data_IF_904179133690
#
_entry.id   IF_904179133690
#
_cell.length_a   1.000
_cell.length_b   1.000
_cell.length_c   1.000
_cell.angle_alpha   90.00
_cell.angle_beta   90.00
_cell.angle_gamma   90.00
#
_symmetry.space_group_name_H-M   'P 1'
#
loop_
_entity.id
_entity.type
_entity.pdbx_description
1 polymer ?
#
# COMPACT_ATOMS: atom_id res chain seq x y z
N UNK A 1 -8.89 44.92 -8.58
CA UNK A 1 -9.70 43.79 -8.94
C UNK A 1 -9.37 42.71 -10.25
N UNK A 2 -8.94 43.43 -11.51
CA UNK A 2 -8.09 42.19 -12.40
C UNK A 2 -7.13 41.54 -12.19
N UNK A 3 -5.72 42.14 -11.48
CA UNK A 3 -4.81 41.32 -11.36
C UNK A 3 -5.25 40.75 -10.42
N UNK A 4 -6.12 40.89 -9.11
CA UNK A 4 -6.52 39.76 -8.29
C UNK A 4 -7.52 38.88 -8.40
N UNK A 5 -7.92 38.69 -9.54
CA UNK A 5 -8.87 37.42 -10.18
C UNK A 5 -7.79 36.58 -11.23
N UNK A 6 -6.75 37.23 -11.75
CA UNK A 6 -5.53 36.29 -12.68
C UNK A 6 -4.99 36.14 -11.72
N UNK A 7 -4.34 36.35 -10.44
CA UNK A 7 -3.44 35.83 -9.12
C UNK A 7 -4.68 35.07 -8.59
N UNK A 8 -5.75 34.89 -8.53
CA UNK A 8 -6.72 33.83 -8.39
C UNK A 8 -7.03 32.90 -9.03
N UNK A 9 -6.32 32.83 -10.19
CA UNK A 9 -6.71 31.82 -11.07
C UNK A 9 -5.55 30.89 -11.21
N UNK A 10 -4.06 31.88 -11.24
CA UNK A 10 -2.80 30.75 -11.36
C UNK A 10 -3.13 30.25 -10.13
N UNK A 11 -3.15 30.39 -8.91
CA UNK A 11 -3.05 29.77 -7.32
C UNK A 11 -3.85 28.43 -7.36
N UNK A 12 -5.53 28.81 -8.32
CA UNK A 12 -6.14 27.35 -8.10
C UNK A 12 -5.36 26.56 -9.76
N UNK A 13 -4.46 26.95 -10.47
CA UNK A 13 -4.08 26.29 -11.26
C UNK A 13 -2.52 25.27 -10.87
N UNK A 14 -1.97 26.12 -9.90
CA UNK A 14 -1.22 25.78 -8.89
C UNK A 14 -1.59 24.68 -8.27
N UNK A 15 -2.68 24.66 -7.37
CA UNK A 15 -3.41 23.73 -6.79
C UNK A 15 -3.72 22.30 -7.71
N UNK A 16 -3.98 22.70 -8.65
CA UNK A 16 -4.78 21.24 -9.47
C UNK A 16 -3.37 20.41 -9.51
N UNK A 17 -2.62 20.95 -10.00
CA UNK A 17 -1.33 20.75 -10.48
C UNK A 17 -0.49 20.29 -9.02
N UNK A 18 -0.35 20.92 -8.27
CA UNK A 18 -0.11 19.84 -6.73
C UNK A 18 -1.19 18.50 -6.63
N UNK A 19 -2.07 18.72 -6.79
CA UNK A 19 -3.05 17.79 -6.17
C UNK A 19 -2.96 16.28 -7.50
N UNK A 20 -2.56 16.48 -8.36
CA UNK A 20 -2.55 15.66 -9.63
C UNK A 20 -0.68 14.95 -9.24
N UNK A 21 -0.19 15.51 -9.20
CA UNK A 21 1.59 15.71 -8.99
C UNK A 21 1.18 14.54 -7.38
N UNK A 22 0.37 15.15 -6.74
CA UNK A 22 0.81 14.11 -5.37
C UNK A 22 -0.42 12.60 -5.65
N UNK A 23 -1.33 12.89 -6.23
CA UNK A 23 -1.87 11.43 -6.66
C UNK A 23 -1.12 10.56 -7.87
N UNK A 24 -0.48 11.03 -8.62
CA UNK A 24 0.58 10.63 -9.30
C UNK A 24 1.58 9.81 -8.82
N UNK A 25 2.07 10.37 -7.97
CA UNK A 25 2.92 9.64 -6.90
C UNK A 25 2.16 8.77 -6.05
N UNK A 26 1.02 9.03 -5.55
CA UNK A 26 0.61 7.71 -5.03
C UNK A 26 0.15 6.75 -5.25
N UNK A 27 -0.09 7.15 -6.60
CA UNK A 27 -0.62 6.07 -7.33
C UNK A 27 0.84 4.88 -8.21
N UNK A 28 2.10 5.89 -8.78
CA UNK A 28 3.22 5.38 -8.65
C UNK A 28 3.32 4.14 -7.46
N UNK A 29 3.70 4.81 -6.15
CA UNK A 29 4.03 4.39 -5.21
C UNK A 29 2.80 2.65 -4.38
N UNK A 30 2.34 3.06 -4.74
CA UNK A 30 1.08 1.65 -4.46
C UNK A 30 1.31 0.25 -5.87
N UNK A 31 1.44 0.71 -6.76
CA UNK A 31 1.53 0.16 -7.95
C UNK A 31 3.30 -0.96 -7.31
N UNK A 32 3.84 -0.18 -7.48
CA UNK A 32 5.25 -0.87 -7.46
C UNK A 32 5.85 -1.38 -6.05
N UNK A 33 4.84 -1.17 -4.98
CA UNK A 33 5.15 -1.99 -3.40
C UNK A 33 3.75 -3.11 -4.02
N UNK A 34 2.70 -2.83 -4.41
CA UNK A 34 1.90 -4.19 -4.58
C UNK A 34 3.13 -5.10 -4.98
N UNK A 35 3.33 -4.63 -6.55
CA UNK A 35 4.21 -5.69 -7.17
C UNK A 35 5.23 -6.16 -6.38
N UNK A 36 5.91 -5.64 -5.67
CA UNK A 36 6.82 -6.11 -4.48
C UNK A 36 6.35 -6.95 -3.24
N UNK A 37 5.37 -6.90 -3.38
CA UNK A 37 4.43 -7.94 -2.40
C UNK A 37 3.82 -9.06 -3.06
N UNK A 38 3.84 -9.29 -4.27
CA UNK A 38 3.13 -10.05 -4.94
C UNK A 38 4.86 -10.85 -5.30
N UNK A 39 5.47 -10.36 -6.00
CA UNK A 39 7.11 -10.95 -6.20
C UNK A 39 7.90 -11.42 -5.04
N UNK A 40 7.60 -10.88 -3.79
CA UNK A 40 8.50 -11.53 -2.85
C UNK A 40 7.20 -12.89 -2.22
N UNK A 41 5.97 -13.22 -2.43
CA UNK A 41 4.81 -14.02 -2.08
C UNK A 41 5.03 -15.19 -3.16
N UNK A 42 5.54 -14.97 -4.48
CA UNK A 42 5.46 -15.91 -5.42
C UNK A 42 6.56 -16.51 -5.65
N UNK A 43 7.61 -15.63 -5.76
CA UNK A 43 9.27 -15.76 -6.27
C UNK A 43 10.07 -15.84 -5.37
N UNK A 44 9.76 -15.10 -4.15
CA UNK A 44 11.00 -14.88 -3.37
C UNK A 44 10.65 -15.92 -2.23
N UNK A 45 10.14 -15.55 -1.25
CA UNK A 45 9.71 -16.52 0.07
C UNK A 45 9.70 -17.86 -0.40
N UNK A 46 9.14 -18.83 -1.48
CA UNK A 46 9.58 -20.12 -1.54
C UNK A 46 10.33 -20.61 -1.84
N UNK A 47 11.41 -19.55 -2.44
CA UNK A 47 12.69 -20.02 -2.91
C UNK A 47 13.31 -20.42 -1.43
N UNK A 48 13.18 -19.18 -0.83
CA UNK A 48 14.09 -19.13 0.70
C UNK A 48 13.16 -20.62 1.41
N UNK A 49 12.05 -20.18 1.23
CA UNK A 49 12.06 -21.18 2.53
C UNK A 49 12.34 -22.59 2.25
N UNK A 50 12.12 -23.07 0.86
CA UNK A 50 12.96 -24.58 0.14
C UNK A 50 14.30 -25.05 0.23
N UNK A 51 15.24 -23.67 -0.11
CA UNK A 51 16.48 -23.78 0.62
C UNK A 51 16.97 -23.85 2.33
N UNK A 52 16.03 -22.92 3.04
CA UNK A 52 15.95 -23.78 4.70
C UNK A 52 16.11 -24.74 4.82
N UNK A 53 14.83 -25.44 4.19
CA UNK A 53 14.57 -26.72 4.65
C UNK A 53 14.97 -27.67 3.71
N UNK A 54 15.99 -27.72 2.71
CA UNK A 54 16.93 -28.32 2.48
C UNK A 54 18.60 -28.44 3.26
N UNK A 55 19.14 -27.04 3.41
CA UNK A 55 19.89 -27.08 4.47
C UNK A 55 19.80 -27.43 6.35
N UNK A 56 18.65 -28.02 6.55
CA UNK A 56 17.92 -28.07 7.61
C UNK A 56 18.24 -29.56 7.65
N UNK A 57 18.34 -30.14 6.55
CA UNK A 57 18.34 -32.00 6.27
C UNK A 57 20.13 -31.88 6.19
N UNK A 58 20.44 -31.04 5.50
CA UNK A 58 21.89 -31.20 5.10
C UNK A 58 22.87 -31.06 6.49
N UNK A 59 22.24 -29.62 7.68
CA UNK A 59 22.98 -29.73 8.81
C UNK A 59 22.33 -30.87 9.64
N UNK A 60 21.56 -31.55 9.99
CA UNK A 60 20.78 -32.85 10.17
C UNK A 60 22.01 -34.23 9.99
N UNK A 61 22.04 -34.42 8.84
CA UNK A 61 23.11 -35.04 8.54
C UNK A 61 25.02 -34.91 8.53
N UNK A 62 25.08 -33.99 9.20
CA UNK A 62 26.25 -32.97 9.61
C UNK A 62 27.23 -32.87 8.21
N UNK A 63 26.42 -32.04 7.34
CA UNK A 63 26.75 -32.34 5.71
C UNK A 63 27.10 -30.90 5.69
N UNK A 64 26.54 -29.50 6.47
CA UNK A 64 26.84 -28.23 6.93
C UNK A 64 26.87 -27.69 7.91
N UNK A 65 27.47 -26.93 8.51
CA UNK A 65 27.38 -26.13 9.57
C UNK A 65 25.95 -25.46 10.51
N UNK A 66 25.78 -25.53 11.66
CA UNK A 66 24.68 -24.47 12.10
C UNK A 66 24.60 -23.17 11.73
N UNK A 67 25.72 -22.66 11.41
CA UNK A 67 25.84 -21.56 10.91
C UNK A 67 25.08 -20.95 9.52
N UNK A 68 25.63 -21.87 9.05
CA UNK A 68 24.81 -22.37 7.20
C UNK A 68 23.15 -22.23 7.48
N UNK A 69 22.89 -22.94 8.36
CA UNK A 69 21.67 -23.22 8.04
C UNK A 69 20.75 -21.76 8.61
N UNK A 70 21.89 -21.19 10.04
CA UNK A 70 20.87 -20.19 10.93
C UNK A 70 21.13 -19.14 9.77
N UNK A 71 21.97 -18.84 8.71
CA UNK A 71 21.82 -17.65 7.85
C UNK A 71 20.65 -18.17 6.92
N UNK A 72 20.52 -18.68 6.31
CA UNK A 72 19.14 -19.00 5.78
C UNK A 72 18.16 -18.39 6.66
N UNK A 73 17.73 -19.22 7.45
CA UNK A 73 16.64 -18.78 8.70
C UNK A 73 16.52 -17.28 8.65
N UNK A 74 17.86 -16.26 8.88
CA UNK A 74 18.11 -15.04 8.82
C UNK A 74 17.46 -14.29 7.52
N UNK A 75 17.68 -14.62 6.24
CA UNK A 75 17.48 -14.87 4.65
C UNK A 75 15.95 -14.30 5.01
N UNK A 76 15.56 -15.66 4.95
CA UNK A 76 14.08 -16.02 5.17
C UNK A 76 13.04 -14.78 6.09
N UNK A 77 13.70 -14.47 7.21
CA UNK A 77 13.12 -13.42 7.96
C UNK A 77 13.33 -12.52 7.59
N UNK A 78 14.27 -11.86 6.95
CA UNK A 78 14.46 -10.78 6.70
C UNK A 78 13.41 -10.34 5.33
N UNK A 79 13.37 -11.20 4.37
CA UNK A 79 12.47 -11.02 3.05
C UNK A 79 11.11 -11.17 3.87
N UNK A 80 10.89 -11.43 4.52
CA UNK A 80 9.60 -11.45 5.65
C UNK A 80 9.15 -9.74 5.52
N UNK A 81 9.64 -9.63 6.80
CA UNK A 81 10.02 -8.12 6.90
C UNK A 81 10.22 -7.31 5.73
N UNK A 82 10.62 -7.63 4.69
CA UNK A 82 10.84 -6.61 3.52
C UNK A 82 9.03 -6.58 2.89
N UNK A 83 8.43 -7.92 2.72
CA UNK A 83 7.38 -7.92 2.39
C UNK A 83 6.09 -7.26 3.21
N UNK A 84 6.27 -7.60 4.66
CA UNK A 84 5.38 -6.85 5.34
C UNK A 84 5.60 -5.24 4.84
N UNK A 85 6.95 -4.67 4.57
CA UNK A 85 7.17 -3.07 4.66
C UNK A 85 6.76 -2.69 3.27
N UNK A 86 6.76 -3.43 2.38
CA UNK A 86 5.84 -3.35 1.18
C UNK A 86 4.35 -3.37 1.26
N UNK A 87 3.96 -3.99 1.93
CA UNK A 87 2.40 -4.51 1.83
C UNK A 87 1.91 -3.33 2.98
N UNK A 88 2.45 -2.55 4.22
CA UNK A 88 2.10 -1.08 4.49
C UNK A 88 2.58 0.00 3.87
N UNK A 89 3.25 0.02 3.16
CA UNK A 89 3.69 0.94 2.05
C UNK A 89 2.61 1.16 0.82
N UNK A 90 2.26 0.18 0.03
CA UNK A 90 0.67 -0.78 -0.76
C UNK A 90 0.04 -0.03 0.25
N UNK A 91 -0.66 -0.28 1.62
CA UNK A 91 -1.67 0.14 1.82
C UNK A 91 -2.04 1.92 2.12
N UNK A 92 -0.89 2.36 2.53
CA UNK A 92 -0.48 3.65 3.15
C UNK A 92 -0.72 4.35 2.03
N UNK A 93 -0.18 4.18 0.28
CA UNK A 93 -0.41 4.60 -0.81
C UNK A 93 -1.65 4.42 -1.17
N UNK A 94 -2.42 3.21 -0.61
CA UNK A 94 -3.95 3.19 -1.42
C UNK A 94 -4.90 4.12 -0.45
N UNK A 95 -4.48 4.48 0.76
CA UNK A 95 -5.33 5.69 1.81
C UNK A 95 -5.45 6.69 1.54
N UNK A 96 -3.63 7.13 0.73
CA UNK A 96 -3.77 8.25 0.45
C UNK A 96 -4.31 8.54 -1.29
N UNK A 97 -4.56 7.57 -2.22
CA UNK A 97 -5.23 8.06 -3.21
C UNK A 97 -6.80 8.29 -3.13
N UNK A 98 -7.65 7.38 -2.24
CA UNK A 98 -8.67 7.53 -1.38
C UNK A 98 -8.59 8.83 -1.24
N UNK A 99 -8.22 9.71 0.01
CA UNK A 99 -7.53 10.45 0.36
C UNK A 99 -7.88 11.79 -0.61
N UNK A 100 -7.37 11.75 -1.44
CA UNK A 100 -7.04 12.84 -2.48
C UNK A 100 -8.21 12.86 -3.29
N UNK A 101 -8.62 11.78 -3.66
CA UNK A 101 -10.10 11.23 -4.79
C UNK A 101 -11.12 11.37 -3.39
N UNK A 102 -11.53 11.23 -2.46
CA UNK A 102 -12.47 11.02 -2.01
C UNK A 102 -13.69 9.98 -1.86
N UNK A 103 -12.68 8.84 -2.32
CA UNK A 103 -13.52 7.59 -2.48
C UNK A 103 -12.82 7.13 -0.67
N UNK A 104 -13.71 7.44 0.15
CA UNK A 104 -14.00 6.39 1.57
C UNK A 104 -14.49 5.09 1.04
N UNK A 105 -13.40 3.61 1.45
CA UNK A 105 -13.70 2.67 1.58
C UNK A 105 -14.42 2.18 2.72
N UNK A 106 -15.41 3.32 3.76
CA UNK A 106 -16.45 3.19 4.69
C UNK A 106 -17.41 3.03 3.60
N UNK A 107 -17.79 1.59 3.63
CA UNK A 107 -19.12 1.39 2.92
C UNK A 107 -20.08 2.26 3.32
N UNK A 108 -20.75 3.20 2.17
CA UNK A 108 -21.71 4.01 2.38
C UNK A 108 -22.84 3.31 2.32
N UNK A 109 -23.28 2.89 3.74
CA UNK A 109 -24.37 2.59 4.23
C UNK A 109 -25.33 3.66 3.92
N UNK A 110 -26.19 3.13 2.95
CA UNK A 110 -27.41 3.87 2.37
C UNK A 110 -28.32 3.29 3.58
N UNK A 111 -28.23 4.57 4.09
CA UNK A 111 -29.69 4.95 5.16
C UNK A 111 -30.58 5.80 4.69
N UNK A 112 -31.34 5.73 3.96
CA UNK A 112 -32.24 6.53 3.24
C UNK A 112 -32.64 7.58 4.66
N UNK A 113 -31.93 8.90 4.56
CA UNK A 113 -32.86 10.37 5.49
C UNK A 113 -34.10 9.54 5.22
N UNK A 114 -34.72 9.38 6.59
CA UNK A 114 -36.13 9.63 6.59
C UNK A 114 -36.81 10.93 6.14
N UNK A 115 -37.32 11.26 4.84
CA UNK A 115 -37.98 12.27 4.53
C UNK A 115 -38.68 13.15 5.80
N UNK A 116 -38.39 14.12 6.03
CA UNK A 116 -38.27 14.90 7.11
C UNK A 116 -40.44 15.72 6.83
N UNK A 117 -41.04 14.78 7.52
CA UNK A 117 -42.73 14.63 7.44
C UNK A 117 -42.73 16.30 7.90
N UNK A 118 -43.48 16.95 6.91
CA UNK A 118 -44.11 18.55 6.31
C UNK A 118 -44.91 18.19 7.37
N UNK A 119 -44.98 18.73 8.79
CA UNK A 119 -46.23 19.47 9.36
C UNK A 119 -46.88 20.53 8.21
N UNK A 120 -48.11 19.70 7.76
CA UNK A 120 -49.04 21.19 7.85
C UNK A 120 -50.05 20.36 7.15
N UNK A 121 -51.56 20.50 7.82
CA UNK A 121 -52.77 20.89 7.91
C UNK A 121 -53.69 19.69 7.21
N UNK A 122 -54.27 19.19 8.10
CA UNK A 122 -55.52 19.68 8.12
C UNK A 122 -56.75 18.55 9.09
#
# INVERSE_FOLDING_TARGET
>A
AEAELALNGVERDARALQLYATLAEAHGRYLTSRLEVTRMSADVLPHLKRAENAAEKAWRAGAISYMEWAQLQAMRIEARQRQLAAAIAAQTALIEIQRLTGQSMLATGDAPVPAAVSTEDR
#
